data_IF_808040149830
#
_entry.id   IF_808040149830
#
_cell.length_a   1.000
_cell.length_b   1.000
_cell.length_c   1.000
_cell.angle_alpha   90.00
_cell.angle_beta   90.00
_cell.angle_gamma   90.00
#
_symmetry.space_group_name_H-M   'P 1'
#
loop_
_entity.id
_entity.type
_entity.pdbx_description
1 polymer ?
#
# COMPACT_ATOMS: atom_id res chain seq x y z
N UNK A 1 -8.16 12.81 -13.76
CA UNK A 1 -8.37 13.00 -12.13
C UNK A 1 -7.79 14.22 -11.30
N UNK A 2 -8.16 14.76 -10.73
CA UNK A 2 -7.30 16.27 -10.29
C UNK A 2 -6.62 15.28 -8.93
N UNK A 3 -5.65 16.40 -9.08
CA UNK A 3 -4.15 16.13 -8.33
C UNK A 3 -4.45 15.99 -6.89
N UNK A 4 -4.19 14.53 -5.98
CA UNK A 4 -4.14 14.58 -4.90
C UNK A 4 -3.21 15.06 -4.48
N UNK A 5 -3.79 16.28 -3.18
CA UNK A 5 -2.99 17.17 -2.36
C UNK A 5 -1.48 16.64 -2.11
N UNK A 6 -0.28 17.07 -2.36
CA UNK A 6 0.95 16.67 -1.86
C UNK A 6 1.00 16.40 -0.62
N UNK A 7 1.72 15.80 0.06
CA UNK A 7 1.76 14.98 1.57
C UNK A 7 2.68 16.75 2.38
N UNK A 8 1.56 17.56 2.53
CA UNK A 8 1.95 18.45 3.27
C UNK A 8 1.53 17.98 4.80
N UNK A 9 2.53 18.16 6.10
CA UNK A 9 1.90 17.46 7.53
C UNK A 9 1.29 18.27 7.73
N UNK A 10 0.80 19.84 6.95
CA UNK A 10 0.01 20.07 8.29
C UNK A 10 -1.71 20.11 7.30
N UNK A 11 -1.81 19.15 6.37
CA UNK A 11 -3.03 18.42 5.96
C UNK A 11 -3.42 17.58 7.36
N UNK A 12 -5.07 17.00 7.66
CA UNK A 12 -5.32 16.17 8.01
C UNK A 12 -4.86 15.13 7.06
N UNK A 13 -4.70 13.90 7.59
CA UNK A 13 -4.45 12.46 7.46
C UNK A 13 -5.70 11.93 6.52
N UNK A 14 -5.34 11.80 4.99
CA UNK A 14 -6.39 10.80 4.11
C UNK A 14 -6.97 9.65 5.21
N UNK A 15 -7.58 9.11 5.38
CA UNK A 15 -8.18 8.27 5.94
C UNK A 15 -8.15 6.85 4.48
N UNK A 16 -7.79 7.23 3.13
CA UNK A 16 -7.51 6.29 2.47
C UNK A 16 -6.18 5.85 1.77
N UNK A 17 -5.02 6.84 2.41
CA UNK A 17 -4.08 7.03 1.73
C UNK A 17 -2.89 5.76 2.62
N UNK A 18 -3.18 5.82 3.73
CA UNK A 18 -2.47 4.90 4.73
C UNK A 18 -3.13 3.34 4.00
N UNK A 19 -4.41 3.17 4.23
CA UNK A 19 -4.70 1.78 3.65
C UNK A 19 -4.46 1.43 2.25
N UNK A 20 -4.28 2.46 1.35
CA UNK A 20 -3.59 2.46 -0.01
C UNK A 20 -2.20 1.97 -0.01
N UNK A 21 -1.64 3.11 0.57
CA UNK A 21 -0.09 2.40 1.11
C UNK A 21 -0.02 1.03 1.65
N UNK A 22 -0.36 0.41 2.56
CA UNK A 22 -0.49 -0.64 3.26
C UNK A 22 -1.13 -2.23 2.16
N UNK A 23 -2.07 -1.95 1.31
CA UNK A 23 -2.72 -2.90 0.14
C UNK A 23 -1.76 -3.06 -0.50
N UNK A 24 -1.32 -1.69 -0.95
CA UNK A 24 0.15 -1.87 -1.83
C UNK A 24 0.81 -2.63 -1.88
N UNK A 25 1.31 -2.05 -0.74
CA UNK A 25 2.73 -2.75 -0.22
C UNK A 25 3.05 -3.95 0.31
N UNK A 26 1.86 -5.01 0.91
CA UNK A 26 1.48 -6.03 1.03
C UNK A 26 1.60 -7.24 -0.37
N UNK A 27 0.59 -6.57 -1.04
CA UNK A 27 0.49 -7.12 -2.21
C UNK A 27 1.72 -7.35 -3.60
N UNK A 28 2.74 -6.48 -2.99
CA UNK A 28 3.70 -6.34 -3.90
C UNK A 28 4.78 -6.62 -3.09
N UNK A 29 4.65 -7.53 -2.14
CA UNK A 29 5.79 -7.75 -1.18
C UNK A 29 6.45 -8.83 -1.64
N UNK A 30 7.49 -9.48 -2.31
CA UNK A 30 8.15 -10.30 -2.37
C UNK A 30 9.15 -10.63 -1.29
N UNK A 31 9.10 -11.89 -0.87
CA UNK A 31 9.56 -12.50 0.42
C UNK A 31 11.41 -12.41 -0.44
N UNK A 32 11.33 -13.05 -1.78
CA UNK A 32 12.89 -12.58 -2.49
C UNK A 32 14.08 -11.25 -2.00
N UNK A 33 12.68 -10.12 -1.78
CA UNK A 33 13.50 -8.99 -1.78
C UNK A 33 14.33 -8.62 -0.14
N UNK A 34 13.70 -9.80 0.71
CA UNK A 34 14.27 -9.88 2.33
C UNK A 34 14.85 -11.14 1.95
N UNK A 35 15.30 -11.58 1.31
CA UNK A 35 16.38 -12.64 1.71
C UNK A 35 17.71 -11.70 1.09
N UNK A 36 18.93 -11.94 1.86
CA UNK A 36 20.15 -11.20 1.57
C UNK A 36 21.21 -12.32 1.92
N UNK A 37 22.29 -12.28 0.23
CA UNK A 37 23.13 -13.14 0.08
C UNK A 37 24.07 -12.03 1.07
N UNK A 38 24.47 -11.12 1.36
CA UNK A 38 25.50 -10.37 2.01
C UNK A 38 24.57 -10.16 3.26
N UNK A 39 23.68 -11.30 3.86
CA UNK A 39 23.83 -11.51 5.30
C UNK A 39 22.84 -10.10 6.02
N UNK A 40 22.24 -9.31 5.23
CA UNK A 40 21.49 -8.18 5.64
C UNK A 40 19.69 -8.50 5.94
N UNK A 41 19.72 -8.38 7.67
CA UNK A 41 18.63 -8.79 8.37
C UNK A 41 17.38 -8.00 7.77
N UNK A 42 15.99 -8.44 7.48
CA UNK A 42 14.72 -7.98 7.32
C UNK A 42 14.45 -7.72 8.53
N UNK A 43 13.95 -6.43 9.08
CA UNK A 43 13.27 -5.96 9.87
C UNK A 43 11.86 -5.39 10.25
N UNK A 44 10.97 -5.78 11.02
CA UNK A 44 9.92 -5.30 11.15
C UNK A 44 9.60 -4.29 12.27
N UNK A 45 9.61 -2.65 11.59
CA UNK A 45 9.52 -2.03 12.52
C UNK A 45 7.96 -1.23 12.79
N UNK A 46 7.81 -0.20 14.24
CA UNK A 46 6.95 0.78 14.19
C UNK A 46 7.84 1.60 14.35
N UNK A 47 7.30 2.81 13.11
CA UNK A 47 7.68 3.85 13.27
C UNK A 47 6.77 5.15 13.48
N UNK A 48 7.34 5.98 14.72
CA UNK A 48 6.69 7.06 14.91
C UNK A 48 7.22 8.30 14.75
N UNK A 49 6.74 9.17 13.88
CA UNK A 49 7.36 10.53 13.53
C UNK A 49 7.74 11.18 14.69
N UNK A 50 8.31 12.29 14.32
CA UNK A 50 8.46 13.42 15.68
C UNK A 50 7.82 14.62 14.72
N UNK A 51 6.86 15.64 15.92
CA UNK A 51 6.29 16.48 15.35
C UNK A 51 7.00 17.27 13.92
N UNK A 52 7.70 17.68 13.91
CA UNK A 52 8.37 18.48 12.71
C UNK A 52 8.43 17.15 11.60
N UNK A 53 8.38 15.90 11.59
CA UNK A 53 8.61 15.43 10.16
C UNK A 53 7.54 15.92 8.99
N UNK A 54 8.10 15.74 8.00
CA UNK A 54 8.10 16.62 6.83
C UNK A 54 7.73 18.20 6.95
N UNK A 55 7.85 18.34 7.78
CA UNK A 55 7.89 20.38 7.85
C UNK A 55 9.60 20.67 6.77
N UNK A 56 9.06 21.92 6.53
CA UNK A 56 9.99 22.45 5.38
C UNK A 56 11.30 22.94 6.11
N UNK A 57 12.15 22.64 5.36
CA UNK A 57 13.77 22.77 5.83
C UNK A 57 14.06 24.29 5.01
N UNK A 58 14.28 25.01 5.77
CA UNK A 58 14.81 26.42 5.44
C UNK A 58 16.39 26.74 5.73
N UNK A 59 17.04 27.78 4.90
CA UNK A 59 18.42 27.92 5.61
C UNK A 59 19.67 27.18 4.59
N UNK A 60 21.05 27.37 5.24
CA UNK A 60 22.00 26.61 4.80
C UNK A 60 22.70 25.42 5.51
N UNK A 61 22.02 25.15 6.70
CA UNK A 61 22.23 24.17 7.79
C UNK A 61 21.53 23.46 8.37
N UNK A 62 20.99 22.51 9.24
CA UNK A 62 20.33 22.28 10.07
C UNK A 62 21.00 21.02 10.93
N UNK A 63 20.41 21.27 12.31
CA UNK A 63 20.59 20.08 13.08
C UNK A 63 20.05 18.87 13.18
N UNK A 64 20.76 17.86 12.48
CA UNK A 64 20.61 16.42 12.89
C UNK A 64 20.48 15.63 14.06
N UNK A 65 19.42 15.35 14.34
CA UNK A 65 18.90 14.76 16.08
C UNK A 65 19.54 13.56 15.90
N UNK A 66 19.64 12.66 14.63
CA UNK A 66 20.30 11.29 14.78
C UNK A 66 22.00 11.10 15.36
N UNK A 67 22.33 12.04 14.43
CA UNK A 67 23.75 12.14 14.87
C UNK A 67 23.91 13.78 15.79
N UNK A 68 23.31 13.93 16.28
CA UNK A 68 23.48 15.30 17.23
C UNK A 68 24.39 16.49 17.11
N UNK A 69 24.60 16.73 15.37
CA UNK A 69 25.17 17.59 15.33
C UNK A 69 24.92 18.67 13.89
N UNK A 70 25.05 19.71 13.92
CA UNK A 70 24.15 20.54 12.62
C UNK A 70 25.37 20.56 11.55
N UNK A 71 24.76 20.13 10.30
CA UNK A 71 25.20 19.62 8.90
C UNK A 71 24.86 20.53 8.09
N UNK A 72 25.25 20.50 6.82
CA UNK A 72 25.13 21.85 5.84
C UNK A 72 23.34 21.07 5.08
N UNK A 73 22.70 21.91 4.65
CA UNK A 73 21.76 21.41 3.99
C UNK A 73 22.21 21.37 1.99
N UNK A 74 22.20 20.61 1.59
CA UNK A 74 22.40 20.02 0.39
C UNK A 74 22.10 20.99 -0.36
N UNK A 75 22.81 21.44 -1.67
CA UNK A 75 21.61 22.71 -2.31
C UNK A 75 20.97 23.45 -1.77
N UNK A 76 20.43 24.82 -2.81
CA UNK A 76 19.65 25.79 -2.48
C UNK A 76 18.47 25.16 -2.53
N UNK A 77 17.59 24.09 -3.02
CA UNK A 77 16.79 23.55 -2.98
C UNK A 77 16.01 23.21 -1.65
N UNK A 78 14.51 23.52 -1.82
CA UNK A 78 13.40 23.29 -1.02
C UNK A 78 13.27 21.72 -0.38
N UNK A 79 13.71 21.50 0.93
CA UNK A 79 14.08 19.95 1.74
C UNK A 79 12.78 19.65 2.42
N UNK A 80 12.53 18.77 2.81
CA UNK A 80 11.52 18.52 4.16
C UNK A 80 12.56 17.54 4.94
N UNK A 81 12.44 17.34 6.41
CA UNK A 81 12.96 16.68 7.39
C UNK A 81 12.21 15.37 7.56
N UNK A 82 12.57 14.39 7.61
CA UNK A 82 11.94 12.77 7.85
C UNK A 82 12.75 12.63 9.14
N UNK A 83 12.03 12.66 10.50
CA UNK A 83 12.67 12.92 11.68
C UNK A 83 11.97 11.75 12.66
N UNK A 84 12.22 11.19 13.38
CA UNK A 84 11.70 10.43 14.48
C UNK A 84 12.33 9.07 15.15
N UNK A 85 11.24 8.19 15.71
CA UNK A 85 11.81 6.99 15.97
C UNK A 85 11.53 5.83 15.06
N UNK A 86 12.25 4.73 15.46
CA UNK A 86 12.05 2.95 15.20
C UNK A 86 11.68 2.38 16.08
N UNK A 87 10.95 1.29 16.50
CA UNK A 87 10.63 -0.10 17.31
C UNK A 87 10.77 -1.06 16.66
N UNK A 88 11.99 -1.95 17.01
CA UNK A 88 11.70 -3.49 16.53
C UNK A 88 10.28 -4.24 17.26
N UNK A 89 9.76 -4.58 15.94
CA UNK A 89 8.81 -5.82 16.65
C UNK A 89 8.97 -6.92 16.42
N UNK A 90 10.04 -6.92 15.06
CA UNK A 90 10.64 -8.93 14.66
C UNK A 90 11.60 -8.23 13.72
N UNK A 91 12.82 -9.57 13.71
CA UNK A 91 13.66 -9.41 12.73
C UNK A 91 13.96 -10.62 12.28
N UNK A 92 14.74 -10.84 11.65
CA UNK A 92 15.68 -11.96 11.14
C UNK A 92 16.91 -12.25 12.01
N UNK A 93 16.99 -11.68 12.35
CA UNK A 93 18.68 -11.29 13.47
C UNK A 93 18.67 -10.21 14.62
N UNK A 94 19.01 -10.93 15.70
CA UNK A 94 18.81 -10.44 17.22
C UNK A 94 19.83 -9.29 17.40
N UNK A 95 20.88 -9.78 16.46
CA UNK A 95 21.64 -8.35 16.62
C UNK A 95 21.21 -6.95 16.07
N UNK A 96 20.36 -6.70 15.71
CA UNK A 96 19.29 -5.64 14.86
C UNK A 96 19.04 -4.96 16.41
N UNK A 97 19.58 -3.42 16.75
CA UNK A 97 18.83 -3.10 18.21
C UNK A 97 17.33 -2.88 18.10
N UNK A 98 17.04 -3.15 19.13
CA UNK A 98 15.41 -2.66 19.91
C UNK A 98 14.97 -1.71 19.24
N UNK A 99 15.05 -0.46 19.13
CA UNK A 99 15.10 0.82 18.85
C UNK A 99 16.48 1.88 18.09
N UNK A 100 15.91 2.73 17.25
CA UNK A 100 16.73 3.70 17.41
C UNK A 100 15.68 4.70 16.64
N UNK A 101 16.33 5.69 16.74
CA UNK A 101 16.59 7.23 15.70
C UNK A 101 16.75 7.36 14.48
N UNK A 102 16.10 8.19 13.60
CA UNK A 102 15.69 8.75 12.07
C UNK A 102 16.03 10.11 12.04
N UNK A 103 17.01 10.64 10.77
CA UNK A 103 16.97 11.81 10.74
C UNK A 103 17.89 11.93 9.22
N UNK A 104 16.79 12.74 8.13
CA UNK A 104 17.26 12.74 6.99
C UNK A 104 16.48 13.91 6.36
N UNK A 105 17.14 14.81 5.27
CA UNK A 105 16.34 15.64 4.38
C UNK A 105 16.15 15.03 3.07
N UNK A 106 14.49 14.81 2.91
CA UNK A 106 14.47 14.49 1.69
C UNK A 106 13.99 16.15 1.02
N UNK A 107 14.64 15.86 -0.80
CA UNK A 107 14.49 16.82 -1.73
C UNK A 107 12.98 17.04 -1.67
N UNK A 108 12.07 18.04 -1.34
CA UNK A 108 10.83 18.64 -2.31
C UNK A 108 10.68 18.18 -3.32
N UNK A 109 10.19 17.61 -3.69
CA UNK A 109 9.36 17.22 -5.39
C UNK A 109 9.37 18.91 -5.85
N UNK A 110 9.93 19.35 -6.62
CA UNK A 110 9.93 20.70 -7.24
C UNK A 110 9.09 20.53 -8.28
N UNK A 111 8.00 21.66 -8.11
CA UNK A 111 6.93 21.27 -9.23
C UNK A 111 7.27 21.92 -10.11
N UNK A 112 8.39 22.11 -10.74
CA UNK A 112 8.98 22.48 -12.25
C UNK A 112 9.33 21.36 -13.13
N UNK A 113 9.22 19.77 -12.42
CA UNK A 113 9.96 18.57 -13.08
C UNK A 113 8.59 17.73 -12.70
N UNK A 114 7.64 18.13 -14.57
CA UNK A 114 6.49 17.22 -15.09
C UNK A 114 5.11 17.23 -14.03
N UNK A 115 4.21 18.06 -14.29
CA UNK A 115 2.97 17.75 -13.87
C UNK A 115 2.18 17.07 -15.06
N UNK A 116 1.13 16.11 -14.59
CA UNK A 116 1.20 15.65 -12.68
C UNK A 116 2.04 15.00 -12.21
N UNK A 117 2.35 15.24 -11.00
CA UNK A 117 2.93 14.52 -9.97
C UNK A 117 2.31 13.09 -9.96
N UNK A 118 3.40 12.01 -9.88
CA UNK A 118 2.72 10.94 -9.56
C UNK A 118 2.07 10.04 -8.40
N UNK A 119 0.88 9.99 -8.59
CA UNK A 119 0.26 9.57 -7.69
C UNK A 119 -0.21 8.03 -7.57
N UNK A 120 1.50 7.43 -7.23
CA UNK A 120 1.94 6.39 -6.76
C UNK A 120 1.56 6.73 -4.88
N UNK A 121 1.03 5.15 -4.62
CA UNK A 121 1.08 5.17 -3.33
C UNK A 121 1.93 5.45 -2.13
N UNK A 122 3.54 5.51 -2.36
CA UNK A 122 4.54 6.32 -1.89
C UNK A 122 4.22 7.89 -1.89
N UNK A 123 3.65 8.41 -2.99
CA UNK A 123 3.38 9.56 -2.86
C UNK A 123 2.20 10.56 -1.87
N UNK A 124 1.16 9.32 -1.44
CA UNK A 124 -0.03 9.47 -0.91
C UNK A 124 0.55 9.46 0.39
N UNK A 125 1.17 8.51 0.96
CA UNK A 125 1.62 8.33 2.26
C UNK A 125 3.18 7.99 2.98
N UNK A 126 3.75 8.44 3.55
CA UNK A 126 5.20 8.30 3.82
C UNK A 126 4.99 8.06 5.51
N UNK A 127 5.75 6.77 5.77
CA UNK A 127 5.45 6.11 7.19
C UNK A 127 6.70 6.69 8.26
N UNK A 128 7.48 7.82 7.58
CA UNK A 128 8.17 8.39 7.94
C UNK A 128 7.74 9.88 8.01
N UNK A 129 6.63 10.13 7.69
CA UNK A 129 6.27 11.81 8.18
C UNK A 129 5.12 11.32 9.04
N UNK A 130 4.42 10.12 8.68
CA UNK A 130 2.74 10.19 9.15
C UNK A 130 3.00 9.08 10.31
N UNK A 131 4.04 8.07 10.27
CA UNK A 131 3.82 6.73 11.33
C UNK A 131 3.39 5.40 10.34
N UNK A 132 3.72 4.34 11.00
CA UNK A 132 3.04 3.02 10.61
C UNK A 132 4.21 1.70 11.08
N UNK A 133 3.51 0.65 10.46
CA UNK A 133 4.53 -0.68 10.18
C UNK A 133 4.89 -0.93 9.27
N UNK A 134 6.29 -0.90 9.64
CA UNK A 134 7.14 -1.48 7.92
C UNK A 134 7.81 -2.60 8.34
N UNK A 135 7.79 -3.34 7.33
CA UNK A 135 9.26 -4.30 6.80
C UNK A 135 10.20 -3.88 5.80
N UNK A 136 11.26 -3.96 6.08
CA UNK A 136 12.35 -3.13 5.25
C UNK A 136 13.95 -4.27 5.02
N UNK A 137 14.71 -4.12 4.62
CA UNK A 137 16.30 -4.29 4.61
C UNK A 137 17.13 -3.62 5.61
N UNK A 138 17.42 -3.93 6.93
CA UNK A 138 18.26 -3.26 7.79
C UNK A 138 19.54 -3.30 7.56
N UNK A 139 20.56 -1.99 6.82
CA UNK A 139 21.34 -1.48 6.16
C UNK A 139 22.10 -0.63 7.14
N UNK A 140 22.49 -1.49 8.18
CA UNK A 140 23.69 -0.47 9.35
C UNK A 140 24.84 0.61 8.58
N UNK A 141 25.43 0.07 7.49
CA UNK A 141 26.61 1.18 7.26
C UNK A 141 25.84 2.32 5.95
N UNK A 142 24.55 2.14 6.04
CA UNK A 142 23.90 3.53 4.89
C UNK A 142 23.95 4.45 5.99
N UNK A 143 23.56 5.80 5.68
CA UNK A 143 23.19 7.11 6.08
C UNK A 143 21.55 7.32 5.88
N UNK A 144 21.11 8.08 6.54
CA UNK A 144 19.53 8.70 5.99
C UNK A 144 18.45 8.16 5.79
N UNK A 145 17.47 8.19 5.17
CA UNK A 145 16.62 6.86 4.59
C UNK A 145 17.29 5.92 4.16
N UNK A 146 18.81 5.56 3.09
CA UNK A 146 19.16 4.35 2.79
C UNK A 146 19.17 3.38 3.36
N UNK A 147 19.68 3.71 5.41
CA UNK A 147 19.40 2.87 6.15
C UNK A 147 18.17 1.55 6.12
N UNK A 148 17.01 2.04 5.57
CA UNK A 148 16.08 1.56 5.31
C UNK A 148 15.89 1.19 4.28
N UNK A 149 16.20 -0.38 3.64
CA UNK A 149 16.21 -0.67 2.09
C UNK A 149 14.77 -1.24 2.13
N UNK A 150 14.32 -1.60 0.66
CA UNK A 150 13.71 -1.77 0.58
C UNK A 150 12.06 -1.74 1.25
N UNK A 151 11.85 -0.80 1.91
CA UNK A 151 10.75 -0.46 2.42
C UNK A 151 9.17 -0.99 1.75
N UNK A 152 8.78 -1.67 3.20
CA UNK A 152 6.92 -2.04 2.79
C UNK A 152 6.15 -1.51 3.70
N UNK A 153 5.31 -0.76 3.65
CA UNK A 153 4.38 -0.68 4.93
C UNK A 153 3.40 -2.05 4.85
N UNK A 154 2.69 -2.53 6.18
CA UNK A 154 2.57 -3.52 6.33
C UNK A 154 0.82 -3.31 7.49
N UNK A 155 0.43 -4.04 7.08
CA UNK A 155 -1.12 -3.64 8.19
C UNK A 155 -0.37 -3.79 9.22
N UNK A 156 -0.81 -2.99 10.83
CA UNK A 156 -0.29 -3.46 11.86
C UNK A 156 -0.70 -4.87 12.57
N UNK A 157 -1.58 -5.23 12.61
CA UNK A 157 -2.27 -6.36 12.58
C UNK A 157 -1.45 -7.76 12.35
N UNK A 158 -0.66 -7.52 11.04
CA UNK A 158 0.09 -8.41 10.39
C UNK A 158 1.27 -8.45 10.68
N UNK A 159 2.26 -7.96 11.66
CA UNK A 159 3.30 -8.26 12.00
C UNK A 159 3.81 -9.44 12.02
N UNK A 160 3.27 -10.79 12.87
CA UNK A 160 3.87 -11.58 13.02
C UNK A 160 3.62 -12.69 11.93
N UNK A 161 2.55 -12.52 11.17
CA UNK A 161 2.23 -13.26 9.75
C UNK A 161 2.95 -13.10 8.62
N UNK A 162 3.77 -11.61 8.60
CA UNK A 162 4.46 -11.28 7.64
C UNK A 162 5.92 -11.54 8.13
N UNK A 163 5.90 -11.42 9.58
CA UNK A 163 7.71 -12.26 10.19
C UNK A 163 7.57 -13.63 9.48
N UNK A 164 6.17 -14.32 10.15
CA UNK A 164 6.30 -15.88 9.58
C UNK A 164 6.73 -16.35 8.52
N UNK A 165 5.80 -15.96 7.50
CA UNK A 165 5.83 -15.65 6.07
C UNK A 165 7.18 -15.40 5.29
N UNK A 166 8.13 -14.55 5.74
CA UNK A 166 9.09 -14.54 5.60
C UNK A 166 10.40 -15.29 6.12
N UNK A 167 9.98 -15.59 7.16
CA UNK A 167 10.72 -17.12 7.94
C UNK A 167 10.59 -18.52 6.99
N UNK A 168 9.95 -18.54 6.49
CA UNK A 168 8.82 -20.19 6.26
C UNK A 168 9.27 -20.11 4.91
N UNK A 169 9.55 -18.94 3.88
CA UNK A 169 9.87 -18.61 2.47
C UNK A 169 11.04 -19.44 1.99
N UNK A 170 11.90 -19.62 2.81
CA UNK A 170 13.28 -20.51 2.74
C UNK A 170 13.36 -21.95 2.68
N UNK A 171 12.06 -22.50 2.72
CA UNK A 171 11.64 -23.48 3.23
C UNK A 171 10.60 -24.02 1.61
N UNK A 172 11.37 -25.82 1.23
CA UNK A 172 11.25 -25.94 -0.55
C UNK A 172 9.55 -25.38 -0.54
N UNK A 173 9.36 -25.48 -2.42
CA UNK A 173 8.00 -25.01 -2.85
C UNK A 173 6.93 -26.36 -2.40
N UNK A 174 5.91 -26.54 -1.65
CA UNK A 174 4.78 -27.46 -1.60
C UNK A 174 4.80 -27.77 -2.73
N UNK A 175 4.44 -29.62 -2.57
CA UNK A 175 3.76 -29.73 -4.13
C UNK A 175 2.24 -29.37 -4.12
N UNK A 176 1.45 -28.98 -3.18
CA UNK A 176 0.33 -28.75 -3.32
C UNK A 176 -0.13 -27.26 -3.98
N UNK A 177 -1.17 -27.29 -5.15
CA UNK A 177 -1.20 -25.77 -5.78
C UNK A 177 -1.37 -24.48 -5.05
N UNK A 178 -0.65 -23.44 -5.59
CA UNK A 178 -1.12 -22.45 -4.68
C UNK A 178 -2.45 -22.09 -4.40
N UNK A 179 -3.70 -22.06 -5.10
CA UNK A 179 -4.94 -21.79 -5.05
C UNK A 179 -5.04 -22.48 -3.64
N UNK A 180 -5.18 -24.01 -3.87
CA UNK A 180 -5.57 -25.25 -2.92
C UNK A 180 -5.20 -24.51 -1.56
N UNK A 181 -4.01 -23.72 -1.54
CA UNK A 181 -3.31 -23.32 -0.26
C UNK A 181 -3.91 -22.19 0.43
N UNK A 182 -3.90 -21.40 -0.50
CA UNK A 182 -5.29 -19.83 0.08
C UNK A 182 -6.33 -20.65 1.05
N UNK A 183 -6.56 -21.42 0.54
CA UNK A 183 -8.12 -21.47 1.39
C UNK A 183 -8.42 -22.63 2.78
N UNK A 184 -7.07 -22.71 2.65
CA UNK A 184 -6.20 -23.75 4.45
C UNK A 184 -5.29 -22.92 4.72
N UNK A 185 -4.72 -21.97 4.50
CA UNK A 185 -3.83 -21.12 5.25
C UNK A 185 -4.57 -20.28 6.48
N UNK A 186 -3.88 -20.35 7.59
CA UNK A 186 -4.63 -19.43 8.76
C UNK A 186 -3.54 -18.18 8.84
N UNK A 187 -2.46 -18.00 7.77
CA UNK A 187 -1.73 -16.90 7.95
C UNK A 187 -2.10 -16.17 6.52
N UNK A 188 -3.29 -14.83 6.41
CA UNK A 188 -3.44 -14.34 5.74
C UNK A 188 -2.72 -13.89 4.38
N UNK A 189 -1.08 -13.20 5.19
CA UNK A 189 -0.09 -13.25 4.29
C UNK A 189 0.62 -13.91 3.38
N UNK A 190 0.56 -15.41 3.42
CA UNK A 190 0.98 -16.40 3.29
C UNK A 190 -0.48 -16.88 1.84
N UNK A 191 -1.57 -17.02 2.55
CA UNK A 191 -2.61 -16.34 1.21
C UNK A 191 -2.69 -15.53 0.10
N UNK A 192 -2.13 -14.81 0.39
CA UNK A 192 -2.05 -13.41 -0.59
C UNK A 192 -0.61 -14.09 -1.03
N UNK A 193 0.42 -14.20 -1.11
CA UNK A 193 1.56 -14.73 -1.81
C UNK A 193 0.93 -15.80 -2.90
N UNK A 194 0.69 -16.80 -1.93
CA UNK A 194 -0.03 -18.13 -2.83
C UNK A 194 -1.30 -17.85 -3.27
N UNK A 195 -2.07 -16.60 -3.50
CA UNK A 195 -2.96 -16.25 -4.47
C UNK A 195 -2.29 -15.48 -5.62
N UNK A 196 -1.25 -14.88 -4.80
CA UNK A 196 -1.10 -14.37 -6.23
C UNK A 196 0.36 -14.92 -7.29
N UNK A 197 0.53 -16.05 -6.43
CA UNK A 197 1.44 -17.46 -7.44
C UNK A 197 0.00 -18.03 -8.41
N UNK A 198 -0.95 -18.21 -7.55
CA UNK A 198 -2.12 -19.03 -8.32
C UNK A 198 -2.45 -17.99 -9.56
N UNK A 199 -2.48 -16.32 -9.32
CA UNK A 199 -2.54 -15.87 -10.69
C UNK A 199 -1.82 -15.98 -11.99
N UNK A 200 -0.57 -16.19 -11.40
CA UNK A 200 0.50 -16.05 -12.32
C UNK A 200 0.45 -17.88 -13.31
N UNK A 201 0.04 -18.75 -12.64
CA UNK A 201 0.72 -20.04 -12.93
C UNK A 201 -0.55 -21.14 -13.23
N UNK A 202 -1.91 -20.73 -12.60
CA UNK A 202 -3.04 -21.67 -12.61
C UNK A 202 -4.06 -20.78 -13.49
N UNK A 203 -4.81 -22.07 -13.95
CA UNK A 203 -5.95 -21.35 -15.13
C UNK A 203 -6.98 -20.44 -14.55
N UNK A 204 -7.00 -19.48 -14.84
CA UNK A 204 -7.86 -18.34 -14.79
C UNK A 204 -9.45 -18.96 -14.39
N UNK A 205 -10.22 -20.18 -15.20
CA UNK A 205 -11.42 -20.76 -14.90
C UNK A 205 -11.70 -21.17 -13.17
N UNK A 206 -10.63 -22.11 -12.84
CA UNK A 206 -10.40 -22.69 -11.42
C UNK A 206 -10.55 -21.22 -10.75
N UNK A 207 -9.83 -20.25 -10.72
CA UNK A 207 -9.78 -18.80 -9.87
C UNK A 207 -10.61 -18.54 -9.66
N UNK A 208 -11.32 -18.07 -10.99
CA UNK A 208 -12.98 -17.56 -10.90
C UNK A 208 -13.95 -18.13 -9.97
N UNK A 209 -13.69 -19.69 -10.96
CA UNK A 209 -15.12 -20.04 -9.75
C UNK A 209 -15.06 -20.56 -8.29
N UNK A 210 -13.70 -19.94 -7.66
CA UNK A 210 -13.17 -19.69 -6.33
C UNK A 210 -13.68 -18.40 -5.75
N UNK A 211 -13.56 -17.51 -6.30
CA UNK A 211 -13.67 -15.91 -6.07
C UNK A 211 -14.46 -15.93 -5.08
N UNK A 212 -15.56 -15.92 -5.41
CA UNK A 212 -16.63 -15.80 -4.52
C UNK A 212 -16.51 -16.12 -2.97
N UNK A 213 -16.20 -17.21 -3.12
CA UNK A 213 -15.37 -18.09 -1.71
C UNK A 213 -14.29 -17.26 -0.86
N UNK A 214 -13.46 -16.46 -1.71
CA UNK A 214 -12.47 -16.06 -1.49
C UNK A 214 -12.85 -14.52 -0.89
N UNK A 215 -14.37 -13.87 -1.48
CA UNK A 215 -14.53 -12.23 -1.33
C UNK A 215 -14.96 -12.40 -0.17
N UNK A 216 -15.27 -13.69 0.87
CA UNK A 216 -15.67 -14.06 1.91
C UNK A 216 -15.08 -13.99 3.38
N UNK A 217 -13.39 -14.18 2.79
CA UNK A 217 -12.68 -14.13 3.89
C UNK A 217 -13.04 -13.21 4.77
N UNK A 218 -12.23 -13.73 6.17
CA UNK A 218 -12.85 -13.48 7.73
C UNK A 218 -12.24 -11.91 7.88
N UNK A 219 -10.69 -11.87 7.30
CA UNK A 219 -9.83 -10.94 7.40
C UNK A 219 -10.02 -10.03 6.01
N UNK A 220 -10.24 -8.62 6.21
CA UNK A 220 -10.50 -7.90 5.72
C UNK A 220 -9.48 -7.43 4.86
N UNK A 221 -8.63 -6.99 5.14
CA UNK A 221 -6.89 -6.77 5.22
C UNK A 221 -6.52 -7.95 3.94
N UNK A 222 -6.82 -9.32 4.64
CA UNK A 222 -6.77 -10.14 2.77
C UNK A 222 -8.12 -9.79 1.91
N UNK A 223 -8.88 -10.00 2.04
CA UNK A 223 -9.41 -9.43 1.12
C UNK A 223 -9.31 -8.00 0.39
N UNK A 224 -8.59 -7.04 0.71
CA UNK A 224 -8.10 -6.28 -0.19
C UNK A 224 -7.24 -6.29 -0.57
N UNK A 225 -6.79 -7.02 -0.62
CA UNK A 225 -5.45 -7.75 -0.85
C UNK A 225 -5.25 -8.31 -1.73
N UNK A 226 -6.38 -9.04 -1.86
CA UNK A 226 -6.89 -10.21 -3.15
C UNK A 226 -7.71 -9.26 -4.01
N UNK A 227 -8.27 -8.54 -3.53
CA UNK A 227 -9.01 -7.55 -4.50
C UNK A 227 -7.94 -6.84 -5.74
N UNK A 228 -7.09 -6.29 -4.48
CA UNK A 228 -5.67 -5.32 -5.46
C UNK A 228 -4.85 -6.63 -6.51
N UNK A 229 -4.55 -7.76 -5.76
CA UNK A 229 -4.14 -8.76 -7.19
C UNK A 229 -5.16 -9.12 -7.90
N UNK A 230 -5.74 -9.31 -8.06
CA UNK A 230 -7.31 -9.62 -9.53
C UNK A 230 -7.09 -8.64 -10.06
N UNK A 231 -7.35 -7.23 -9.89
CA UNK A 231 -7.02 -5.81 -10.49
C UNK A 231 -6.17 -5.53 -11.07
N UNK A 232 -4.45 -5.67 -10.38
CA UNK A 232 -3.46 -4.95 -11.29
C UNK A 232 -2.26 -6.14 -11.25
N UNK A 233 -2.60 -7.35 -10.75
CA UNK A 233 -1.60 -8.14 -10.94
C UNK A 233 -1.81 -10.00 -11.85
N UNK A 234 -3.52 -9.52 -12.17
CA UNK A 234 -4.13 -10.90 -13.12
C UNK A 234 -3.60 -10.19 -14.21
N UNK A 235 -3.44 -11.46 -15.27
CA UNK A 235 -2.82 -11.18 -16.49
C UNK A 235 -3.84 -10.19 -17.29
N UNK A 236 -3.88 -9.76 -18.20
CA UNK A 236 -4.19 -8.92 -19.14
C UNK A 236 -5.53 -9.06 -19.65
N UNK A 237 -5.53 -10.67 -20.38
CA UNK A 237 -6.24 -11.12 -20.81
C UNK A 237 -7.39 -11.64 -20.11
N UNK A 238 -7.01 -12.10 -18.78
CA UNK A 238 -7.68 -12.86 -17.50
C UNK A 238 -8.79 -11.67 -16.66
N UNK A 239 -8.21 -10.40 -16.79
CA UNK A 239 -8.71 -9.10 -16.12
C UNK A 239 -10.54 -8.86 -16.01
N UNK A 240 -10.79 -9.09 -16.89
CA UNK A 240 -11.97 -8.65 -17.34
C UNK A 240 -13.13 -9.73 -16.55
N UNK A 241 -12.41 -10.89 -15.99
CA UNK A 241 -13.46 -11.67 -15.77
C UNK A 241 -13.21 -12.32 -14.33
N UNK A 242 -12.01 -11.40 -14.02
CA UNK A 242 -12.37 -11.23 -12.12
C UNK A 242 -12.83 -9.96 -11.70
N UNK A 243 -13.00 -8.99 -12.63
CA UNK A 243 -13.67 -7.81 -12.54
C UNK A 243 -15.21 -7.95 -12.72
N UNK A 244 -15.48 -8.82 -13.40
CA UNK A 244 -16.63 -9.34 -14.09
C UNK A 244 -17.55 -10.37 -12.51
N UNK A 245 -16.51 -10.81 -11.78
CA UNK A 245 -16.98 -11.90 -10.40
C UNK A 245 -17.24 -11.07 -9.34
N UNK A 246 -16.03 -10.14 -9.07
CA UNK A 246 -15.64 -8.89 -8.59
C UNK A 246 -17.14 -8.57 -7.92
N UNK A 247 -17.78 -7.37 -9.28
CA UNK A 247 -18.60 -6.72 -9.71
C UNK A 247 -20.34 -7.85 -9.01
N UNK A 248 -20.01 -9.09 -9.99
CA UNK A 248 -21.35 -9.74 -9.39
C UNK A 248 -21.41 -9.98 -7.76
N UNK A 249 -20.21 -9.96 -7.13
CA UNK A 249 -19.86 -10.13 -5.48
C UNK A 249 -20.68 -8.99 -4.35
N UNK A 250 -19.77 -8.35 -5.40
CA UNK A 250 -20.49 -6.85 -4.65
C UNK A 250 -21.80 -6.71 -4.40
N UNK A 251 -22.82 -7.11 -5.73
CA UNK A 251 -24.37 -7.20 -5.31
C UNK A 251 -24.95 -7.74 -4.20
N UNK A 252 -23.93 -9.06 -3.65
CA UNK A 252 -24.77 -9.59 -2.58
C UNK A 252 -23.93 -9.69 -1.43
N UNK A 253 -23.29 -8.51 -1.34
CA UNK A 253 -22.60 -8.11 0.00
C UNK A 253 -23.59 -7.28 0.70
N UNK A 254 -23.77 -7.43 2.08
CA UNK A 254 -24.91 -6.67 3.29
C UNK A 254 -23.82 -5.95 3.96
N UNK A 255 -22.61 -6.62 4.52
CA UNK A 255 -21.64 -5.97 5.14
C UNK A 255 -20.56 -4.96 4.69
N UNK A 256 -21.23 -3.53 4.79
CA UNK A 256 -20.44 -2.51 5.06
C UNK A 256 -18.92 -2.17 5.09
N UNK A 257 -17.93 -2.85 5.91
CA UNK A 257 -16.81 -2.97 6.22
C UNK A 257 -15.89 -4.20 5.16
N UNK A 258 -16.53 -5.31 4.74
CA UNK A 258 -16.21 -5.94 3.64
C UNK A 258 -16.39 -5.57 1.98
N UNK A 259 -17.39 -4.44 2.03
CA UNK A 259 -17.66 -3.49 0.75
C UNK A 259 -16.63 -2.52 0.97
N UNK A 260 -16.31 -1.72 1.68
CA UNK A 260 -15.20 -1.10 2.25
C UNK A 260 -13.65 -1.66 2.02
N UNK A 261 -13.93 -3.11 2.25
CA UNK A 261 -12.27 -3.41 2.24
C UNK A 261 -11.95 -3.43 0.03
N UNK A 262 -12.54 -3.74 -0.04
CA UNK A 262 -13.25 -4.14 -1.70
C UNK A 262 -12.75 -2.67 -2.25
N UNK A 263 -12.93 -1.96 -1.66
CA UNK A 263 -13.17 -0.60 -2.33
C UNK A 263 -11.63 0.09 -1.79
N UNK A 264 -10.98 -0.11 -0.74
CA UNK A 264 -9.41 0.15 -0.95
C UNK A 264 -8.67 -0.80 -1.59
N UNK A 265 -8.98 -2.29 -2.39
CA UNK A 265 -8.46 -2.91 -3.21
C UNK A 265 -8.20 -2.26 -4.01
N UNK A 266 -9.36 -2.22 -4.77
CA UNK A 266 -9.24 -1.38 -5.70
C UNK A 266 -8.70 -0.13 -6.57
N UNK A 267 -9.06 0.96 -5.16
CA UNK A 267 -8.37 2.12 -5.06
C UNK A 267 -6.72 1.97 -5.09
N UNK A 268 -6.44 1.10 -4.68
CA UNK A 268 -5.15 1.17 -4.21
C UNK A 268 -4.43 0.62 -5.80
N UNK A 269 -5.41 -0.46 -6.42
CA UNK A 269 -4.49 -0.90 -7.79
C UNK A 269 -4.67 0.20 -8.73
N UNK A 270 -5.81 1.52 -9.00
CA UNK A 270 -5.48 2.46 -9.05
C UNK A 270 -4.42 3.38 -9.30
N UNK A 271 -3.86 2.96 -8.02
CA UNK A 271 -2.66 3.84 -7.77
C UNK A 271 -1.43 3.28 -8.14
N UNK A 272 -1.57 1.61 -8.29
CA UNK A 272 -0.05 1.02 -8.91
C UNK A 272 0.48 1.54 -9.86
N UNK A 273 0.46 1.99 -10.73
CA UNK A 273 1.05 2.47 -11.89
C UNK A 273 1.25 4.02 -11.39
N UNK A 274 2.33 5.06 -11.74
CA UNK A 274 2.35 6.32 -11.97
C UNK A 274 1.39 7.03 -13.33
N UNK A 275 0.35 7.61 -12.96
CA UNK A 275 0.04 8.59 -14.08
C UNK A 275 1.06 9.29 -14.79
N UNK A 276 1.47 9.50 -16.30
CA UNK A 276 -0.10 9.09 -17.00
C UNK A 276 0.46 7.16 -17.85
N UNK A 277 0.90 6.63 -16.83
CA UNK A 277 1.21 5.73 -17.51
C UNK A 277 -0.22 4.44 -16.90
N UNK A 278 -1.44 4.85 -16.68
CA UNK A 278 -2.24 4.21 -16.74
C UNK A 278 -2.81 4.00 -17.60
N UNK A 279 -2.87 2.33 -18.00
CA UNK A 279 -4.28 2.28 -19.18
C UNK A 279 -5.19 2.26 -19.04
N UNK A 280 -5.78 2.49 -19.65
CA UNK A 280 -7.44 2.36 -20.40
C UNK A 280 -7.98 1.38 -19.99
N UNK A 281 -7.49 0.37 -19.79
CA UNK A 281 -8.17 -0.83 -19.55
C UNK A 281 -8.27 -1.20 -18.17
N UNK A 282 -7.20 -0.68 -17.79
CA UNK A 282 -7.79 -1.06 -16.00
C UNK A 282 -8.46 0.31 -15.23
N UNK A 283 -8.28 1.78 -16.08
CA UNK A 283 -9.28 2.55 -15.81
C UNK A 283 -10.69 2.36 -15.66
N UNK A 284 -10.90 1.37 -16.76
CA UNK A 284 -12.17 1.30 -16.87
C UNK A 284 -12.50 -0.29 -16.22
N UNK A 285 -11.54 -0.87 -15.70
CA UNK A 285 -12.14 -2.10 -14.79
C UNK A 285 -11.92 -2.02 -13.43
N UNK A 286 -11.60 -0.31 -12.34
CA UNK A 286 -11.71 0.15 -11.59
C UNK A 286 -13.39 1.18 -11.58
N UNK A 287 -13.34 1.93 -12.40
CA UNK A 287 -14.67 2.46 -12.54
C UNK A 287 -15.43 1.84 -12.92
N UNK A 288 -15.75 0.32 -13.09
CA UNK A 288 -16.62 -0.71 -13.10
C UNK A 288 -16.89 -1.14 -11.48
N UNK A 289 -15.72 -1.75 -11.05
CA UNK A 289 -15.61 -1.96 -9.51
C UNK A 289 -16.54 -0.86 -8.76
N UNK A 290 -16.20 0.67 -8.80
CA UNK A 290 -16.43 1.18 -8.00
C UNK A 290 -18.47 1.82 -8.63
N UNK A 291 -18.71 1.80 -9.90
CA UNK A 291 -19.94 1.83 -10.06
C UNK A 291 -20.62 0.84 -8.78
N UNK A 292 -20.43 -0.79 -9.17
CA UNK A 292 -20.74 -1.17 -8.56
C UNK A 292 -21.02 -1.56 -6.74
N UNK A 293 -19.89 -0.76 -6.59
CA UNK A 293 -19.79 -0.14 -4.92
C UNK A 293 -20.51 0.52 -4.90
N UNK A 294 -20.64 1.74 -5.09
CA UNK A 294 -21.67 2.70 -5.25
C UNK A 294 -23.08 2.49 -5.31
N UNK A 295 -23.65 1.89 -6.37
CA UNK A 295 -25.10 1.12 -5.97
C UNK A 295 -25.34 0.48 -4.98
N UNK A 296 -24.30 -0.20 -4.33
CA UNK A 296 -24.90 -1.18 -2.95
C UNK A 296 -24.63 -0.46 -2.16
N UNK A 297 -23.38 0.54 -1.57
CA UNK A 297 -23.48 1.16 -0.77
C UNK A 297 -24.73 2.59 -0.80
N UNK A 298 -25.43 2.73 -1.59
CA UNK A 298 -26.69 3.73 -1.50
C UNK A 298 -27.44 2.65 -1.40
N UNK A 299 -27.92 1.52 -1.72
CA UNK A 299 -28.79 0.15 -1.54
C UNK A 299 -28.75 0.35 0.02
N UNK A 300 -28.01 0.42 0.44
CA UNK A 300 -27.47 -0.23 1.78
C UNK A 300 -27.96 1.38 3.31
N UNK A 301 -27.87 2.35 2.47
CA UNK A 301 -27.91 3.46 3.24
C UNK A 301 -26.74 3.79 3.72
N UNK A 302 -25.84 3.50 3.43
CA UNK A 302 -24.33 3.66 4.01
C UNK A 302 -23.83 5.30 4.02
N UNK A 303 -23.33 5.69 4.73
CA UNK A 303 -22.96 7.06 4.92
C UNK A 303 -22.03 7.93 3.64
N UNK A 304 -21.95 8.80 3.12
CA UNK A 304 -21.03 8.98 2.15
C UNK A 304 -20.75 10.67 2.42
N UNK A 305 -20.30 11.27 3.57
CA UNK A 305 -20.05 12.42 3.97
C UNK A 305 -18.58 12.98 3.83
N UNK A 306 -18.22 14.21 4.16
CA UNK A 306 -16.69 14.72 3.84
C UNK A 306 -16.48 13.78 5.03
N UNK A 307 -14.73 13.32 4.86
CA UNK A 307 -13.93 13.35 6.24
C UNK A 307 -14.19 11.50 6.01
N UNK A 308 -15.15 11.19 5.51
CA UNK A 308 -15.20 9.39 5.04
C UNK A 308 -14.52 8.91 3.87
N UNK A 309 -14.29 7.95 3.95
CA UNK A 309 -13.34 7.06 2.83
C UNK A 309 -14.25 7.06 1.57
N UNK A 310 -15.67 6.62 1.89
CA UNK A 310 -16.65 6.70 0.95
C UNK A 310 -16.55 7.74 0.06
N UNK A 311 -16.44 9.16 0.69
CA UNK A 311 -16.42 10.11 -0.13
C UNK A 311 -15.36 10.36 -0.90
N UNK A 312 -13.81 10.41 -0.09
CA UNK A 312 -12.87 10.35 -0.92
C UNK A 312 -13.34 9.47 -2.14
N UNK A 313 -13.41 8.35 -1.80
CA UNK A 313 -13.51 7.24 -3.26
C UNK A 313 -14.37 7.51 -4.02
N UNK A 314 -15.36 8.25 -4.23
CA UNK A 314 -16.42 8.85 -5.00
C UNK A 314 -16.11 9.86 -5.89
N UNK A 315 -15.36 10.90 -4.90
CA UNK A 315 -14.60 12.00 -5.59
C UNK A 315 -13.64 11.55 -6.48
N UNK A 316 -12.44 10.92 -5.75
CA UNK A 316 -11.09 10.19 -6.77
C UNK A 316 -11.90 9.61 -8.14
N UNK A 317 -12.58 8.62 -8.04
CA UNK A 317 -13.27 8.25 -9.26
C UNK A 317 -14.25 9.01 -10.07
N UNK A 318 -14.94 9.94 -9.99
CA UNK A 318 -15.88 10.90 -10.33
C UNK A 318 -16.93 9.96 -10.96
N UNK A 319 -17.39 9.12 -10.31
CA UNK A 319 -18.18 8.14 -11.33
C UNK A 319 -20.12 9.34 -11.29
N UNK A 320 -20.19 9.80 -12.34
CA UNK A 320 -21.84 10.39 -12.74
C UNK A 320 -21.65 11.71 -12.28
N UNK A 321 -20.90 12.40 -11.73
CA UNK A 321 -21.06 14.12 -12.40
C UNK A 321 -20.94 14.05 -13.83
N UNK A 322 -22.43 14.54 -14.40
CA UNK A 322 -22.27 15.51 -15.96
C UNK A 322 -21.23 16.03 -16.29
N UNK A 323 -20.25 15.82 -17.02
CA UNK A 323 -19.89 16.67 -17.70
C UNK A 323 -20.76 18.34 -17.66
N UNK A 324 -20.52 18.83 -16.39
CA UNK A 324 -20.68 20.48 -16.52
C UNK A 324 -20.22 21.37 -17.75
N UNK A 325 -20.69 21.87 -18.37
CA UNK A 325 -20.45 22.78 -19.79
C UNK A 325 -19.40 23.47 -19.47
N UNK A 326 -18.56 23.68 -19.81
CA UNK A 326 -17.27 24.57 -19.96
C UNK A 326 -17.76 25.55 -20.60
N UNK A 327 -18.25 26.16 -20.17
CA UNK A 327 -18.47 27.68 -20.31
C UNK A 327 -17.00 28.51 -20.04
#
# INVERSE_FOLDING_TARGET
MPPVAILSPDLPPSPVAAETRMVHDVATLKPSDYRSADGASWVIARITPAQDSGAAVTGTSYFNTAKGQTVPVPDARRRYANRGTWQVVASSNPSVPAAGRYDWLTLSWLPINRRPLPQTPEHLYSPFIRGGTIVYRWNPAAEGGEQFGNVRMIFPEWQQQVAKALRAASAHAPHTPPLDRVEHDSNPMTAVLDFGDALRDEPVDKIVARLPGLMRVDDLHELSTLVFLCVSASRDDDRSRFIETIDASIGRIDDGARLLAIAYGAFAAGRSRPYPFNDAAQQASIDTVFRALRQRVSALNVPVGEGSPWYEFFTAYRLGEPPEQRN
#
